data_IF_120890589751
#
_entry.id   IF_120890589751
#
_cell.length_a   1.000
_cell.length_b   1.000
_cell.length_c   1.000
_cell.angle_alpha   90.00
_cell.angle_beta   90.00
_cell.angle_gamma   90.00
#
_symmetry.space_group_name_H-M   'P 1'
#
loop_
_entity.id
_entity.type
_entity.pdbx_description
1 polymer ?
#
# COMPACT_ATOMS: atom_id res chain seq x y z
N UNK A 1 -6.77 2.57 -7.42
CA UNK A 1 -6.63 2.78 -9.02
C UNK A 1 -5.61 1.39 -9.29
N UNK A 2 -6.03 0.81 -10.41
CA UNK A 2 -5.21 -0.06 -10.58
C UNK A 2 -4.57 0.02 -12.18
N UNK A 3 -3.13 -0.29 -11.92
CA UNK A 3 -2.28 0.41 -13.06
C UNK A 3 -2.56 -0.08 -14.71
N UNK A 4 -2.82 -1.22 -14.93
CA UNK A 4 -3.80 -2.16 -15.95
C UNK A 4 -4.90 -1.65 -16.27
N UNK A 5 -5.71 -1.02 -15.64
CA UNK A 5 -6.56 -0.10 -15.44
C UNK A 5 -6.80 1.62 -16.63
N UNK A 6 -5.58 1.97 -15.48
CA UNK A 6 -5.68 3.51 -16.34
C UNK A 6 -5.13 3.43 -17.10
N UNK A 7 -4.13 2.31 -17.73
CA UNK A 7 -2.80 2.83 -19.06
C UNK A 7 -3.11 1.17 -19.43
N UNK A 8 -4.47 0.27 -20.55
CA UNK A 8 -4.35 -0.63 -20.83
C UNK A 8 -3.60 -0.91 -21.90
N UNK A 9 -3.29 -0.27 -22.47
CA UNK A 9 -2.28 0.41 -23.83
C UNK A 9 -0.70 1.27 -23.30
N UNK A 10 -0.08 1.17 -24.02
CA UNK A 10 1.12 2.37 -24.00
C UNK A 10 1.21 3.53 -23.87
N UNK A 11 0.56 4.33 -22.98
CA UNK A 11 0.46 5.82 -23.22
C UNK A 11 -1.18 5.95 -23.88
N UNK A 12 -1.99 5.01 -23.77
CA UNK A 12 -3.49 5.55 -23.40
C UNK A 12 -4.00 5.28 -22.24
N UNK A 13 -4.45 6.46 -21.66
CA UNK A 13 -5.61 6.27 -20.27
C UNK A 13 -6.79 6.41 -20.35
N UNK A 14 -7.21 5.70 -19.53
CA UNK A 14 -9.02 5.78 -19.29
C UNK A 14 -8.92 6.75 -18.37
N UNK A 15 -10.00 7.96 -19.31
CA UNK A 15 -10.50 8.73 -18.31
C UNK A 15 -11.33 7.94 -16.84
N UNK A 16 -12.03 6.96 -17.23
CA UNK A 16 -13.25 6.58 -16.53
C UNK A 16 -12.37 6.68 -15.06
N UNK A 17 -11.41 5.88 -14.85
CA UNK A 17 -10.89 5.67 -13.77
C UNK A 17 -10.39 6.89 -13.17
N UNK A 18 -10.23 8.19 -13.75
CA UNK A 18 -9.63 9.24 -12.66
C UNK A 18 -10.95 9.83 -11.98
N UNK A 19 -12.26 9.43 -13.29
CA UNK A 19 -13.27 9.97 -12.57
C UNK A 19 -13.78 9.32 -11.57
N UNK A 20 -13.64 8.03 -11.42
CA UNK A 20 -13.49 7.50 -10.11
C UNK A 20 -13.00 8.60 -8.80
N UNK A 21 -12.05 8.87 -9.05
CA UNK A 21 -11.45 9.90 -7.85
C UNK A 21 -11.38 11.34 -7.58
N UNK A 22 -12.71 12.31 -9.19
CA UNK A 22 -13.20 12.86 -8.73
C UNK A 22 -14.66 12.99 -8.22
N UNK A 23 -15.53 11.45 -8.58
CA UNK A 23 -16.57 11.40 -7.79
C UNK A 23 -15.96 11.43 -6.18
N UNK A 24 -15.07 10.55 -5.79
CA UNK A 24 -14.77 10.57 -4.81
C UNK A 24 -14.62 11.88 -3.46
N UNK A 25 -13.86 12.79 -4.28
CA UNK A 25 -12.92 14.08 -4.14
C UNK A 25 -14.88 14.82 -3.81
N UNK A 26 -15.68 14.44 -4.28
CA UNK A 26 -16.77 15.67 -4.13
C UNK A 26 -17.37 15.28 -2.81
N UNK A 27 -17.02 14.08 -1.74
CA UNK A 27 -17.47 13.67 -0.30
C UNK A 27 -16.20 13.96 0.42
N UNK A 28 -15.13 14.59 -0.07
CA UNK A 28 -14.51 14.85 1.03
C UNK A 28 -13.02 14.65 0.64
N UNK A 29 -11.72 14.46 1.51
CA UNK A 29 -10.30 14.37 0.90
C UNK A 29 -10.38 13.02 0.85
N UNK A 30 -9.31 12.65 -0.65
CA UNK A 30 -8.91 11.65 -0.90
C UNK A 30 -7.99 10.81 -0.69
N UNK A 31 -8.30 9.63 -0.09
CA UNK A 31 -6.82 9.00 -0.18
C UNK A 31 -6.86 8.08 -1.04
N UNK A 32 -5.34 8.06 -2.24
CA UNK A 32 -5.01 7.40 -3.52
C UNK A 32 -4.38 6.20 -3.03
N UNK A 33 -4.64 5.08 -3.55
CA UNK A 33 -3.77 3.84 -3.96
C UNK A 33 -3.66 3.81 -5.38
N UNK A 34 -2.40 3.61 -5.81
CA UNK A 34 -2.44 3.44 -7.38
C UNK A 34 -1.44 1.85 -7.01
N UNK A 35 -2.24 1.24 -7.53
CA UNK A 35 -1.50 -0.47 -7.63
C UNK A 35 -0.45 -1.20 -8.59
N UNK A 36 0.76 -1.25 -8.40
CA UNK A 36 1.94 -1.59 -9.49
C UNK A 36 1.43 -3.32 -9.13
N UNK A 37 2.68 -4.00 -9.24
CA UNK A 37 2.89 -5.27 -8.97
C UNK A 37 1.77 -6.25 -9.98
N UNK A 38 1.56 -6.58 -9.61
CA UNK A 38 0.39 -7.65 -10.43
C UNK A 38 -1.03 -6.83 -11.00
N UNK A 39 -1.07 -5.81 -10.38
CA UNK A 39 -1.90 -4.76 -11.00
C UNK A 39 -1.31 -4.20 -12.52
N UNK A 40 -0.09 -4.45 -13.01
CA UNK A 40 0.43 -3.61 -14.24
C UNK A 40 0.08 -4.39 -15.62
N UNK A 41 0.10 -3.47 -16.04
CA UNK A 41 -0.35 -3.81 -17.66
C UNK A 41 0.38 -4.81 -18.36
N UNK A 42 -0.61 -5.29 -19.22
CA UNK A 42 0.89 -6.56 -19.69
C UNK A 42 1.98 -6.03 -20.86
N UNK A 43 1.52 -4.82 -21.29
CA UNK A 43 2.66 -4.48 -22.24
C UNK A 43 3.84 -3.74 -21.38
N UNK A 44 3.76 -3.88 -20.36
CA UNK A 44 5.18 -3.49 -19.66
C UNK A 44 5.94 -4.39 -19.74
N UNK A 45 5.66 -5.77 -20.17
CA UNK A 45 6.73 -6.86 -20.65
C UNK A 45 7.68 -6.99 -21.48
N UNK A 46 6.99 -5.97 -22.41
CA UNK A 46 8.01 -5.21 -23.46
C UNK A 46 9.24 -4.92 -23.50
N UNK A 47 9.36 -4.14 -21.75
CA UNK A 47 10.36 -3.09 -21.74
C UNK A 47 11.18 -3.50 -20.36
N UNK A 48 10.61 -4.37 -19.41
CA UNK A 48 10.71 -4.93 -17.97
C UNK A 48 10.56 -6.31 -17.86
N UNK A 49 11.47 -7.18 -17.20
CA UNK A 49 11.75 -8.45 -16.74
C UNK A 49 10.18 -9.04 -15.97
N UNK A 50 9.32 -10.10 -16.73
CA UNK A 50 8.53 -10.64 -15.36
C UNK A 50 9.18 -11.53 -14.69
N UNK A 51 8.86 -12.28 -13.40
CA UNK A 51 8.28 -13.34 -12.95
C UNK A 51 7.18 -13.63 -13.13
N UNK A 52 7.12 -15.04 -12.72
CA UNK A 52 5.72 -16.19 -11.89
C UNK A 52 5.77 -15.66 -10.61
N UNK A 53 4.71 -15.00 -9.51
CA UNK A 53 4.75 -15.27 -8.28
C UNK A 53 3.58 -16.02 -7.81
N UNK A 54 3.73 -16.73 -6.88
CA UNK A 54 3.14 -17.51 -6.06
C UNK A 54 2.35 -16.82 -4.44
N UNK A 55 1.17 -16.36 -4.37
CA UNK A 55 0.68 -16.10 -3.18
C UNK A 55 1.06 -17.02 -2.17
N UNK A 56 1.30 -16.34 -0.86
CA UNK A 56 1.57 -17.38 0.15
C UNK A 56 0.32 -17.75 0.88
N UNK A 57 -0.74 -17.23 0.65
CA UNK A 57 -1.93 -17.40 1.80
C UNK A 57 -3.34 -18.46 0.52
N UNK A 58 -3.79 -17.45 -0.52
CA UNK A 58 -4.58 -18.36 -1.45
C UNK A 58 -3.87 -19.30 -2.20
N UNK A 59 -2.73 -19.69 -2.19
CA UNK A 59 -1.88 -19.96 -3.67
C UNK A 59 -1.75 -19.63 -4.62
N UNK A 60 -2.67 -18.45 -5.43
CA UNK A 60 -2.60 -17.72 -6.62
C UNK A 60 -1.31 -17.41 -7.11
N UNK A 61 -1.52 -17.52 -8.39
CA UNK A 61 -0.26 -17.34 -9.42
C UNK A 61 -0.55 -16.48 -10.09
N UNK A 62 0.61 -15.51 -10.17
CA UNK A 62 0.51 -13.80 -11.09
C UNK A 62 1.48 -13.78 -11.56
N UNK A 63 1.37 -13.03 -12.57
CA UNK A 63 2.88 -12.62 -13.29
C UNK A 63 3.15 -11.29 -13.05
N UNK A 64 4.46 -11.11 -12.64
CA UNK A 64 4.60 -9.81 -12.04
C UNK A 64 5.96 -9.13 -12.53
N UNK A 65 6.12 -7.51 -12.59
CA UNK A 65 7.34 -6.98 -13.39
C UNK A 65 8.21 -7.21 -12.52
N UNK A 66 9.77 -7.23 -12.44
CA UNK A 66 10.75 -7.24 -11.58
C UNK A 66 11.35 -5.72 -11.54
N UNK A 67 10.08 -5.60 -10.12
CA UNK A 67 10.05 -3.81 -9.48
C UNK A 67 11.36 -3.39 -9.08
N UNK A 68 12.25 -3.63 -9.38
CA UNK A 68 13.78 -3.36 -8.55
C UNK A 68 14.82 -3.05 -9.91
N UNK A 69 13.76 -2.94 -11.31
CA UNK A 69 14.45 -2.57 -12.05
C UNK A 69 13.97 -1.26 -12.31
N UNK A 70 15.18 -0.70 -12.78
CA UNK A 70 15.69 0.82 -13.05
C UNK A 70 14.27 1.49 -14.54
N UNK A 71 14.08 0.45 -15.05
CA UNK A 71 13.09 0.73 -16.53
C UNK A 71 11.56 0.90 -15.64
N UNK A 72 11.51 -0.14 -14.94
CA UNK A 72 10.25 -0.17 -14.08
C UNK A 72 9.57 0.64 -13.45
N UNK A 73 10.61 1.20 -12.46
CA UNK A 73 10.83 2.34 -11.98
C UNK A 73 10.49 3.73 -12.38
N UNK A 74 11.44 3.98 -13.65
CA UNK A 74 10.77 5.10 -14.44
C UNK A 74 9.47 4.53 -15.17
N UNK A 75 9.12 3.73 -15.39
CA UNK A 75 7.67 3.72 -16.09
C UNK A 75 6.69 3.93 -14.63
N UNK A 76 6.90 3.31 -13.96
CA UNK A 76 6.47 3.85 -12.37
C UNK A 76 6.29 5.46 -12.30
N UNK A 77 7.38 6.08 -12.69
CA UNK A 77 7.66 7.57 -12.32
C UNK A 77 6.70 8.05 -13.05
N UNK A 78 6.50 7.78 -14.48
CA UNK A 78 5.62 8.22 -15.63
C UNK A 78 4.38 8.05 -15.15
N UNK A 79 3.80 6.90 -15.13
CA UNK A 79 2.46 6.69 -14.63
C UNK A 79 1.95 7.74 -13.24
N UNK A 80 2.80 7.70 -12.08
CA UNK A 80 2.97 8.78 -11.24
C UNK A 80 2.67 10.16 -11.78
N UNK A 81 3.73 10.52 -12.50
CA UNK A 81 3.13 12.32 -13.42
C UNK A 81 1.97 12.18 -13.71
N UNK A 82 1.36 10.98 -14.62
CA UNK A 82 0.21 11.23 -15.06
C UNK A 82 -0.98 11.52 -14.28
N UNK A 83 -1.06 10.30 -13.19
CA UNK A 83 -1.79 10.39 -12.45
C UNK A 83 -1.76 11.87 -11.49
N UNK A 84 -0.69 12.47 -11.07
CA UNK A 84 -0.77 13.68 -10.18
C UNK A 84 -1.41 14.66 -11.54
N UNK A 85 -1.09 14.57 -12.28
CA UNK A 85 -1.61 15.50 -13.41
C UNK A 85 -3.29 15.32 -13.49
N UNK A 86 -3.60 14.60 -13.58
CA UNK A 86 -4.92 14.49 -13.76
C UNK A 86 -5.93 14.66 -12.39
N UNK A 87 -5.47 14.55 -11.53
CA UNK A 87 -6.18 14.28 -10.45
C UNK A 87 -5.28 14.79 -9.19
N UNK A 88 -4.28 15.00 -9.17
CA UNK A 88 -3.42 15.33 -7.63
C UNK A 88 -3.80 16.46 -6.75
N UNK A 89 -4.76 17.14 -7.81
CA UNK A 89 -5.13 18.55 -6.40
C UNK A 89 -5.90 18.15 -5.47
N UNK A 90 -7.01 16.75 -6.22
CA UNK A 90 -8.09 16.30 -5.12
C UNK A 90 -7.58 15.12 -4.06
N UNK A 91 -6.14 14.68 -4.42
CA UNK A 91 -5.64 13.96 -3.06
C UNK A 91 -4.87 14.59 -2.40
N UNK A 92 -5.28 13.65 -1.10
CA UNK A 92 -4.35 14.40 0.12
C UNK A 92 -3.51 13.44 0.78
N UNK A 93 -3.09 12.46 0.34
CA UNK A 93 -2.94 11.69 0.75
C UNK A 93 -2.64 10.05 -0.26
N UNK A 94 -1.67 9.96 -0.50
CA UNK A 94 -0.81 8.93 -1.70
C UNK A 94 -0.66 7.97 -0.73
N UNK A 95 -0.99 6.77 -1.49
CA UNK A 95 -0.12 5.80 -0.74
C UNK A 95 0.65 4.72 -1.75
N UNK A 96 1.71 4.99 -1.35
CA UNK A 96 3.14 4.18 -2.14
C UNK A 96 3.39 2.53 -2.23
N UNK A 97 2.77 2.44 -3.46
CA UNK A 97 2.41 0.71 -3.49
C UNK A 97 3.18 0.35 -5.13
N UNK A 98 4.15 1.14 -5.33
CA UNK A 98 5.17 0.57 -6.79
C UNK A 98 5.72 -0.75 -6.71
N UNK A 99 6.52 -0.84 -5.28
CA UNK A 99 7.27 -2.35 -5.21
C UNK A 99 6.23 -3.63 -4.25
N UNK A 100 4.69 -2.83 -4.30
CA UNK A 100 3.52 -3.80 -3.92
C UNK A 100 3.66 -5.31 -5.07
N UNK A 101 3.28 -6.31 -4.45
CA UNK A 101 2.94 -7.50 -4.98
C UNK A 101 1.39 -7.46 -5.68
N UNK A 102 1.06 -8.63 -5.01
CA UNK A 102 -1.04 -8.71 -4.90
C UNK A 102 -1.45 -7.85 -3.97
N UNK A 103 -0.85 -8.28 -2.92
CA UNK A 103 -0.69 -7.43 -1.84
C UNK A 103 -0.67 -5.54 -2.14
N UNK A 104 -1.53 -4.59 -1.71
CA UNK A 104 -1.25 -3.21 -1.51
C UNK A 104 -0.40 -2.49 -0.64
N UNK A 105 0.64 -3.51 0.24
CA UNK A 105 1.20 -3.24 0.89
C UNK A 105 2.95 -3.91 0.43
N UNK A 106 3.76 -2.74 0.43
CA UNK A 106 5.31 -2.79 -0.12
C UNK A 106 6.10 -3.03 1.01
N UNK A 107 5.78 -4.20 1.86
CA UNK A 107 6.70 -4.41 2.39
C UNK A 107 6.33 -6.42 2.41
N UNK A 108 5.17 -6.94 1.73
CA UNK A 108 5.20 -8.65 1.97
C UNK A 108 5.24 -8.98 0.29
N UNK A 109 5.82 -9.83 0.34
CA UNK A 109 6.86 -10.21 -0.81
C UNK A 109 6.75 -12.06 -0.64
N UNK A 110 6.02 -12.72 0.13
CA UNK A 110 5.70 -13.75 0.19
C UNK A 110 6.97 -14.87 -0.65
N UNK A 111 8.39 -14.82 0.31
CA UNK A 111 9.72 -14.63 -0.42
C UNK A 111 9.83 -16.64 0.09
N UNK A 112 8.86 -17.71 0.72
CA UNK A 112 8.70 -18.24 1.12
C UNK A 112 8.85 -19.18 -0.17
N UNK A 113 7.24 -18.57 -0.83
CA UNK A 113 7.00 -19.42 -2.21
C UNK A 113 7.48 -19.06 -3.39
N UNK A 114 8.43 -18.13 -3.19
CA UNK A 114 9.25 -17.24 -4.59
C UNK A 114 10.61 -17.70 -4.65
N UNK A 115 11.15 -17.97 -3.84
CA UNK A 115 12.41 -18.50 -3.21
C UNK A 115 13.49 -18.53 -4.69
N UNK A 116 13.12 -19.80 -5.85
CA UNK A 116 13.74 -20.21 -6.43
C UNK A 116 13.63 -18.41 -7.77
N UNK A 117 12.66 -18.08 -7.54
CA UNK A 117 12.54 -17.18 -8.86
C UNK A 117 13.30 -15.83 -8.01
N UNK A 118 12.96 -15.25 -7.06
CA UNK A 118 14.32 -14.49 -6.61
C UNK A 118 15.32 -14.64 -6.44
N UNK A 119 16.05 -15.59 -6.33
CA UNK A 119 17.31 -15.61 -6.27
C UNK A 119 17.98 -15.69 -7.43
N UNK A 120 17.07 -16.60 -8.79
CA UNK A 120 17.67 -16.25 -9.93
C UNK A 120 17.03 -15.16 -10.43
N UNK A 121 16.67 -14.00 -10.00
CA UNK A 121 16.52 -12.61 -10.43
C UNK A 121 17.42 -11.63 -9.94
N UNK A 122 18.19 -12.39 -8.58
CA UNK A 122 18.70 -11.61 -8.35
C UNK A 122 18.68 -10.88 -6.50
N UNK A 123 17.10 -10.82 -6.63
CA UNK A 123 16.68 -9.95 -5.27
C UNK A 123 17.52 -10.51 -3.93
N UNK A 124 17.62 -9.66 -3.72
CA UNK A 124 18.15 -9.77 -1.80
C UNK A 124 17.97 -8.41 -1.19
N UNK A 125 17.84 -8.58 -0.16
CA UNK A 125 17.88 -7.36 0.88
C UNK A 125 18.02 -6.33 0.47
N UNK A 126 19.66 -6.00 -0.24
CA UNK A 126 20.09 -4.56 -0.16
C UNK A 126 19.06 -4.23 -1.50
N UNK A 127 18.89 -5.21 -2.48
CA UNK A 127 18.34 -4.70 -3.69
C UNK A 127 16.92 -4.42 -3.36
N UNK A 128 15.67 -4.92 -2.24
CA UNK A 128 14.60 -4.14 -2.02
C UNK A 128 14.79 -3.60 -1.54
N UNK A 129 15.65 -2.88 -0.44
CA UNK A 129 15.84 -1.54 -0.12
C UNK A 129 15.91 -0.86 -0.91
N UNK A 130 16.78 -0.75 -1.68
CA UNK A 130 17.49 0.36 -2.49
C UNK A 130 16.04 0.81 -3.71
N UNK A 131 15.77 -0.46 -4.22
CA UNK A 131 14.64 -0.38 -4.68
C UNK A 131 12.99 0.40 -4.25
N UNK A 132 12.76 0.07 -3.25
CA UNK A 132 11.48 0.73 -2.24
C UNK A 132 12.03 2.31 -1.62
N UNK A 133 13.13 2.43 -1.31
CA UNK A 133 14.30 3.95 -1.57
C UNK A 133 13.51 4.49 -2.79
N UNK A 134 14.39 4.19 -3.50
CA UNK A 134 14.24 4.62 -4.95
C UNK A 134 12.70 5.25 -5.42
N UNK A 135 11.86 4.25 -5.60
CA UNK A 135 10.11 4.23 -5.58
C UNK A 135 9.49 5.51 -4.61
N UNK A 136 10.09 5.40 -3.19
CA UNK A 136 9.57 6.51 -2.22
C UNK A 136 9.94 8.04 -2.91
N UNK A 137 11.28 8.05 -3.24
CA UNK A 137 12.25 9.39 -3.73
C UNK A 137 11.02 9.79 -4.88
N UNK A 138 10.67 8.62 -5.74
CA UNK A 138 9.64 8.98 -6.96
C UNK A 138 8.79 9.61 -6.84
N UNK A 139 7.51 9.37 -5.47
CA UNK A 139 6.61 9.40 -5.26
C UNK A 139 6.72 10.74 -4.52
N UNK A 140 7.77 11.38 -3.40
CA UNK A 140 7.77 12.11 -2.98
C UNK A 140 7.94 12.98 -4.33
N UNK A 141 9.05 13.18 -5.23
CA UNK A 141 9.47 14.41 -5.91
C UNK A 141 8.30 14.09 -7.03
N UNK A 142 7.32 13.20 -7.09
CA UNK A 142 5.87 13.83 -8.12
C UNK A 142 5.16 14.24 -7.04
N UNK A 143 4.76 14.51 -6.37
CA UNK A 143 3.18 14.28 -5.24
C UNK A 143 4.11 14.81 -4.07
N UNK A 144 4.86 16.34 -4.17
CA UNK A 144 5.62 17.25 -3.24
C UNK A 144 4.66 18.20 -2.43
N UNK A 145 3.38 17.89 -2.57
CA UNK A 145 2.24 18.61 -1.35
C UNK A 145 0.93 17.74 -0.77
N UNK A 146 1.42 16.22 -1.38
CA UNK A 146 0.97 15.16 -0.46
C UNK A 146 1.88 14.73 0.57
N UNK A 147 0.49 13.97 1.49
CA UNK A 147 1.54 13.35 2.58
C UNK A 147 1.64 11.94 1.74
N UNK A 148 2.51 11.21 2.31
CA UNK A 148 3.07 9.48 1.28
C UNK A 148 2.88 8.82 2.33
N UNK A 149 1.70 7.81 2.35
CA UNK A 149 1.60 6.80 3.27
C UNK A 149 2.44 5.65 2.68
N UNK A 150 2.74 4.76 3.78
CA UNK A 150 2.82 3.22 3.43
C UNK A 150 2.42 2.26 4.23
N UNK A 151 1.79 1.00 3.88
CA UNK A 151 1.08 -0.04 5.11
C UNK A 151 2.15 -0.18 5.67
N UNK A 152 2.00 -0.80 7.27
CA UNK A 152 2.98 -1.31 7.93
C UNK A 152 2.81 -2.56 8.15
N UNK A 153 4.10 -3.44 7.89
CA UNK A 153 3.55 -4.81 8.07
C UNK A 153 5.57 -5.62 8.56
N UNK A 154 5.69 -6.80 8.75
CA UNK A 154 6.69 -7.08 8.94
C UNK A 154 7.71 -7.31 7.65
N UNK A 155 8.52 -7.17 7.51
CA UNK A 155 9.45 -6.96 5.80
C UNK A 155 9.52 -7.99 5.35
N UNK A 156 8.93 -8.98 4.70
CA UNK A 156 9.52 -10.10 4.41
C UNK A 156 10.68 -9.74 3.40
N UNK A 157 11.58 -10.08 3.21
CA UNK A 157 12.73 -10.58 2.32
C UNK A 157 13.63 -11.64 2.12
N UNK A 158 14.56 -11.40 1.39
CA UNK A 158 15.49 -12.43 0.88
C UNK A 158 16.61 -11.54 1.55
N UNK A 159 17.48 -12.62 2.12
CA UNK A 159 18.97 -12.38 2.81
C UNK A 159 20.01 -13.58 2.55
N UNK A 160 20.54 -13.80 1.66
CA UNK A 160 21.61 -14.53 2.04
C UNK A 160 20.85 -16.12 1.13
N UNK A 161 19.88 -15.13 -0.08
CA UNK A 161 19.09 -16.66 -0.67
C UNK A 161 18.49 -17.09 0.18
N UNK A 162 17.87 -16.74 1.29
CA UNK A 162 16.72 -17.39 2.61
C UNK A 162 16.05 -15.97 2.56
N UNK A 163 14.49 -16.70 2.54
CA UNK A 163 13.52 -16.29 3.28
C UNK A 163 13.48 -16.02 4.61
N UNK A 164 13.36 -14.16 4.88
CA UNK A 164 13.39 -13.65 6.13
C UNK A 164 12.00 -12.90 6.34
N UNK A 165 11.41 -12.79 7.74
CA UNK A 165 10.38 -11.44 7.85
C UNK A 165 11.29 -10.90 9.02
N UNK A 166 10.64 -9.54 9.41
CA UNK A 166 11.21 -9.00 10.80
C UNK A 166 10.24 -7.34 10.71
N UNK A 167 9.85 -7.16 11.95
CA UNK A 167 9.30 -5.06 11.63
C UNK A 167 10.48 -4.79 11.93
N UNK A 168 12.11 -5.05 12.67
CA UNK A 168 13.16 -3.71 12.69
C UNK A 168 12.98 -3.45 11.22
N UNK A 169 13.17 -4.08 10.12
CA UNK A 169 13.65 -3.59 9.15
C UNK A 169 12.81 -2.77 8.31
N UNK A 170 11.25 -2.75 8.65
CA UNK A 170 10.07 -2.31 8.91
C UNK A 170 10.25 -0.72 8.96
N UNK A 171 10.38 -0.35 10.23
CA UNK A 171 10.67 0.33 11.45
C UNK A 171 11.58 1.02 11.13
N UNK A 172 12.78 0.32 10.41
CA UNK A 172 14.18 1.95 10.18
C UNK A 172 13.80 2.23 8.71
N UNK A 173 13.32 1.60 7.89
CA UNK A 173 13.14 1.85 6.48
C UNK A 173 12.16 3.73 7.21
N UNK A 174 10.30 2.82 7.37
CA UNK A 174 9.97 4.13 7.82
C UNK A 174 10.28 5.46 8.45
N UNK A 175 11.58 5.22 9.99
CA UNK A 175 12.20 6.03 10.56
C UNK A 175 13.01 7.23 9.98
N UNK A 176 13.49 6.20 8.74
CA UNK A 176 14.87 6.69 8.13
C UNK A 176 13.93 7.72 6.88
N UNK A 177 13.19 7.42 6.67
CA UNK A 177 12.57 8.22 5.13
C UNK A 177 11.39 8.54 5.15
N UNK A 178 10.14 8.26 6.41
CA UNK A 178 8.89 8.43 6.39
C UNK A 178 8.22 9.36 7.80
N UNK A 179 9.63 9.77 7.99
CA UNK A 179 8.89 10.01 9.84
C UNK A 179 8.21 11.03 10.18
N UNK A 180 6.97 11.64 8.86
CA UNK A 180 5.98 12.00 9.37
C UNK A 180 4.31 11.30 8.86
N UNK A 181 4.68 9.66 8.25
CA UNK A 181 3.34 9.20 7.59
C UNK A 181 3.46 7.42 8.02
N UNK A 182 2.78 7.13 8.64
CA UNK A 182 2.42 5.63 8.91
C UNK A 182 0.79 5.02 8.71
N UNK A 183 0.67 3.91 7.76
CA UNK A 183 -0.48 3.28 7.65
C UNK A 183 -0.25 2.19 8.41
N UNK A 184 -1.18 2.07 9.40
CA UNK A 184 -1.86 0.76 10.03
C UNK A 184 -2.16 0.08 9.23
N UNK A 185 -2.24 -1.18 9.72
CA UNK A 185 -2.74 -2.37 9.09
C UNK A 185 -3.63 -3.17 10.16
N UNK A 186 -4.59 -3.82 10.02
CA UNK A 186 -5.59 -4.72 10.89
C UNK A 186 -5.53 -4.60 12.10
N UNK A 187 -6.25 -3.21 12.42
CA UNK A 187 -7.12 -2.81 13.24
C UNK A 187 -8.31 -4.25 14.24
N UNK A 188 -7.86 -4.30 15.27
CA UNK A 188 -8.78 -5.77 15.69
C UNK A 188 -9.15 -5.29 17.30
N UNK A 189 -9.98 -5.29 17.50
CA UNK A 189 -10.58 -5.28 19.03
C UNK A 189 -9.55 -6.30 20.11
N UNK A 190 -8.82 -6.74 19.64
CA UNK A 190 -8.85 -7.06 21.15
C UNK A 190 -6.95 -6.91 21.45
N UNK A 191 -6.73 -6.03 23.05
CA UNK A 191 -5.96 -5.99 24.03
C UNK A 191 -5.29 -7.22 24.42
N UNK A 192 -4.13 -7.49 24.21
CA UNK A 192 -3.35 -8.54 24.92
C UNK A 192 -2.86 -9.71 23.84
N UNK A 193 -3.44 -9.41 22.51
CA UNK A 193 -2.62 -10.45 21.32
C UNK A 193 -1.77 -9.74 20.72
N UNK A 194 -0.65 -10.82 19.83
CA UNK A 194 0.46 -10.35 19.94
C UNK A 194 0.85 -9.31 18.57
N UNK A 195 -0.24 -8.42 18.56
CA UNK A 195 0.03 -7.13 17.71
C UNK A 195 0.06 -6.12 18.53
N UNK A 196 0.39 -6.27 19.98
CA UNK A 196 0.83 -5.13 21.15
C UNK A 196 1.93 -4.90 20.20
N UNK A 197 2.86 -5.10 19.29
CA UNK A 197 4.20 -4.93 18.75
C UNK A 197 4.00 -3.48 17.66
N UNK A 198 3.07 -4.12 16.63
CA UNK A 198 2.74 -3.26 15.69
C UNK A 198 2.09 -2.20 16.39
N UNK A 199 1.42 -1.92 17.85
CA UNK A 199 0.82 -0.64 18.37
C UNK A 199 1.97 -0.35 19.16
N UNK A 200 2.68 -0.65 19.61
CA UNK A 200 3.96 0.09 20.87
C UNK A 200 4.94 0.35 19.19
N UNK A 201 4.99 -0.23 18.33
CA UNK A 201 5.85 0.17 17.38
C UNK A 201 4.95 1.86 16.52
N UNK A 202 4.16 1.71 16.47
CA UNK A 202 3.35 3.49 16.58
C UNK A 202 3.63 4.28 17.27
N UNK A 203 3.74 4.15 18.41
CA UNK A 203 3.73 4.97 19.81
C UNK A 203 5.45 5.21 19.59
N UNK A 204 6.10 4.81 19.00
CA UNK A 204 7.83 5.01 18.45
C UNK A 204 7.84 5.49 17.49
N UNK A 205 6.97 5.30 16.24
CA UNK A 205 7.15 5.99 14.91
C UNK A 205 6.51 7.11 14.50
N UNK A 206 4.98 7.16 15.35
CA UNK A 206 4.72 8.72 15.15
C UNK A 206 3.35 8.44 14.86
N UNK A 207 2.12 9.30 15.08
CA UNK A 207 0.74 8.93 14.99
C UNK A 207 0.82 8.25 13.36
N UNK A 208 -0.06 6.76 13.40
CA UNK A 208 -0.44 6.37 12.15
C UNK A 208 -1.38 7.60 11.82
N UNK A 209 -1.58 8.48 10.37
CA UNK A 209 -2.45 8.92 9.78
C UNK A 209 -3.89 7.98 9.31
N UNK A 210 -3.32 6.47 8.87
CA UNK A 210 -4.20 5.87 8.22
C UNK A 210 -4.33 4.21 8.58
N UNK A 211 -5.79 3.67 9.49
CA UNK A 211 -6.16 2.68 9.68
C UNK A 211 -6.49 1.71 8.64
N UNK A 212 -6.35 0.49 8.13
CA UNK A 212 -6.95 -0.51 7.47
C UNK A 212 -7.99 -1.50 8.30
N UNK A 213 -9.14 -1.43 8.62
CA UNK A 213 -9.88 -2.35 9.40
C UNK A 213 -9.64 -4.33 8.73
N UNK A 214 -9.93 -4.88 9.86
CA UNK A 214 -9.78 -6.45 9.12
C UNK A 214 -10.62 -6.80 9.09
N UNK A 215 -11.25 -8.41 8.53
CA UNK A 215 -12.46 -8.62 7.83
C UNK A 215 -13.52 -8.40 9.66
N UNK A 216 -14.72 -8.16 9.38
CA UNK A 216 -15.43 -8.45 10.81
C UNK A 216 -14.99 -9.53 11.18
N UNK A 217 -15.49 -10.57 11.69
CA UNK A 217 -14.47 -11.70 12.45
C UNK A 217 -13.04 -11.53 12.99
N UNK A 218 -12.63 -10.92 12.70
CA UNK A 218 -11.35 -10.04 13.26
C UNK A 218 -11.55 -9.02 14.03
N UNK A 219 -12.10 -7.92 13.91
CA UNK A 219 -12.10 -6.71 13.99
C UNK A 219 -12.57 -7.20 15.67
N UNK A 220 -13.49 -8.14 15.33
CA UNK A 220 -15.34 -7.98 16.86
C UNK A 220 -15.72 -6.76 16.64
N UNK A 221 -15.70 -5.79 17.86
CA UNK A 221 -16.25 -4.83 17.86
C UNK A 221 -16.14 -3.86 16.90
N UNK A 222 -16.35 -3.26 15.89
CA UNK A 222 -15.73 -2.35 14.77
C UNK A 222 -15.92 -0.92 15.57
N UNK A 223 -17.08 -0.43 16.47
CA UNK A 223 -17.16 0.62 17.41
C UNK A 223 -16.00 1.39 18.06
N UNK A 224 -15.24 0.32 18.97
CA UNK A 224 -14.43 0.69 19.94
C UNK A 224 -12.92 0.67 18.85
N UNK A 225 -12.80 -0.23 17.96
CA UNK A 225 -11.87 -0.54 17.03
C UNK A 225 -11.75 1.28 16.56
N UNK A 226 -12.99 1.70 15.85
CA UNK A 226 -12.99 3.22 15.15
C UNK A 226 -12.33 4.04 16.50
N UNK A 227 -13.22 4.32 17.87
CA UNK A 227 -12.75 4.85 18.87
C UNK A 227 -11.34 4.86 18.99
N UNK A 228 -10.34 3.87 19.06
CA UNK A 228 -9.32 3.80 19.21
C UNK A 228 -8.54 4.57 18.10
N UNK A 229 -8.84 4.43 17.19
CA UNK A 229 -8.59 4.76 15.78
C UNK A 229 -8.47 6.61 15.81
N UNK A 230 -9.44 7.50 16.35
CA UNK A 230 -9.64 8.64 17.14
C UNK A 230 -8.89 8.72 18.07
N UNK A 231 -8.90 8.12 19.30
CA UNK A 231 -8.05 7.99 20.42
C UNK A 231 -6.76 8.27 20.12
N UNK A 232 -6.21 7.77 19.25
CA UNK A 232 -4.83 7.75 18.77
C UNK A 232 -4.60 8.67 17.74
N UNK A 233 -5.45 9.63 17.25
CA UNK A 233 -5.34 10.51 16.80
C UNK A 233 -5.17 10.04 14.82
N UNK A 234 -5.39 9.25 14.39
CA UNK A 234 -5.75 8.48 13.02
C UNK A 234 -6.61 9.43 12.38
N UNK A 235 -6.42 9.91 11.09
CA UNK A 235 -7.17 10.65 10.24
C UNK A 235 -8.38 10.09 9.16
N UNK A 236 -7.72 8.56 8.87
CA UNK A 236 -8.34 7.71 7.86
C UNK A 236 -8.35 6.43 8.56
N UNK A 237 -10.10 5.77 7.98
CA UNK A 237 -9.94 4.54 8.00
C UNK A 237 -10.16 4.36 6.76
N UNK A 238 -9.99 2.68 6.34
CA UNK A 238 -10.49 2.02 5.44
C UNK A 238 -11.29 0.81 6.13
N UNK A 239 -12.46 0.80 6.25
CA UNK A 239 -13.28 0.27 6.23
C UNK A 239 -13.60 -1.18 5.05
N UNK A 240 -13.82 -2.09 6.02
CA UNK A 240 -14.05 -3.44 5.06
C UNK A 240 -15.28 -3.72 3.90
N UNK A 241 -14.89 -3.91 2.84
CA UNK A 241 -15.85 -4.37 1.60
C UNK A 241 -17.48 -4.76 2.52
N UNK A 242 -17.58 -5.96 3.29
CA UNK A 242 -18.26 -6.24 4.58
C UNK A 242 -19.03 -5.31 5.19
N UNK A 243 -19.28 -3.91 4.27
CA UNK A 243 -19.58 -2.84 4.96
C UNK A 243 -21.27 -2.67 5.34
N UNK A 244 -21.95 -3.61 4.99
CA UNK A 244 -23.66 -3.82 5.10
C UNK A 244 -23.71 -3.78 6.48
N UNK A 245 -23.08 -4.30 7.81
CA UNK A 245 -23.13 -4.74 8.69
C UNK A 245 -22.79 -3.12 9.80
N UNK A 246 -22.36 -2.23 9.09
CA UNK A 246 -22.29 -1.00 9.77
C UNK A 246 -23.63 -0.16 9.70
N UNK A 247 -23.60 0.49 11.11
CA UNK A 247 -24.19 1.33 11.08
C UNK A 247 -24.16 2.54 10.43
N UNK A 248 -24.78 2.98 9.10
CA UNK A 248 -24.00 4.70 8.51
C UNK A 248 -24.85 5.48 9.76
N UNK A 249 -25.70 6.02 9.88
CA UNK A 249 -26.23 6.84 10.68
C UNK A 249 -25.26 7.44 12.13
N UNK A 250 -24.71 6.49 12.35
CA UNK A 250 -23.89 6.17 13.12
C UNK A 250 -22.48 6.87 12.86
N UNK A 251 -21.57 6.18 11.70
CA UNK A 251 -20.78 6.55 11.54
C UNK A 251 -20.89 8.25 10.49
N UNK A 252 -22.10 8.87 10.39
CA UNK A 252 -22.18 10.30 9.52
C UNK A 252 -22.20 10.74 11.18
N UNK A 253 -22.76 10.18 12.45
CA UNK A 253 -22.44 11.31 13.52
C UNK A 253 -21.07 11.44 13.94
N UNK A 254 -20.49 10.99 13.55
CA UNK A 254 -18.94 10.65 14.14
C UNK A 254 -18.19 11.65 13.30
N UNK A 255 -18.16 12.24 12.75
CA UNK A 255 -18.24 13.43 11.50
C UNK A 255 -17.44 12.93 10.45
N UNK A 256 -17.16 11.89 10.05
CA UNK A 256 -16.73 11.31 9.06
C UNK A 256 -17.13 11.05 7.39
N UNK A 257 -16.20 11.95 6.92
CA UNK A 257 -16.76 11.79 5.27
C UNK A 257 -16.49 10.44 4.73
N UNK A 258 -17.72 9.14 4.50
CA UNK A 258 -17.56 8.41 3.93
C UNK A 258 -17.54 8.37 2.38
N UNK A 259 -16.36 7.91 2.04
CA UNK A 259 -16.04 7.75 0.46
C UNK A 259 -16.48 6.12 0.39
N UNK A 260 -16.93 6.06 -0.94
CA UNK A 260 -17.18 4.54 -1.59
C UNK A 260 -16.51 3.91 -2.38
#
# INVERSE_FOLDING_TARGET
>A
LNWNKIEPEPGVFQQAEFDKVREAAKVGPVGLRLLGGSNSPPWLARTVTYFTYTEGTSGGTFYMPVWWEAEYQHRWEYMLRVVEREVGHLVDVFYQTGGATVYGEPFIRSPWQNKDAYNNLGFDWAVDRSALEALYDIAVRVWPRQRIAVSVFPWQYMKNGQPRSSLGPTSSFILDLMPDLIGANDLRETPGQPRLNTWIWMEQTGIPLFWQTARPPKIGDWRKALEWTIDFGGEYVELNRDFETYDYAELGAWGWELSK
#
